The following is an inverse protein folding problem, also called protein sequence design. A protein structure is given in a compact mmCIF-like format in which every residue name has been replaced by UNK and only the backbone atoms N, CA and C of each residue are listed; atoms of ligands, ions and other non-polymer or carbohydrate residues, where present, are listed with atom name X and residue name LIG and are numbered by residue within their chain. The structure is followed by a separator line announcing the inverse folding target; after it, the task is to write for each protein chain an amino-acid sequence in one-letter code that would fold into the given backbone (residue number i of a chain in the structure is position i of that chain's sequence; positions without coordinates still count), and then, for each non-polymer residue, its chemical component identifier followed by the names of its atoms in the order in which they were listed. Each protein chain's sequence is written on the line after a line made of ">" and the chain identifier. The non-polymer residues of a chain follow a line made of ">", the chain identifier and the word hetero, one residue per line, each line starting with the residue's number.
data_IF_835614837229
#
_entry.id   IF_835614837229
#
_cell.length_a   1.000
_cell.length_b   1.000
_cell.length_c   1.000
_cell.angle_alpha   90.00
_cell.angle_beta   90.00
_cell.angle_gamma   90.00
#
_symmetry.space_group_name_H-M   'P 1'
#
loop_
_entity.id
_entity.type
_entity.pdbx_description
1 polymer ?
#
# COMPACT_ATOMS: atom_id res chain seq x y z
N UNK A 1 2.01 50.65 38.81
CA UNK A 1 2.67 49.10 38.78
C UNK A 1 1.31 48.40 39.33
N UNK A 2 0.56 47.62 38.25
CA UNK A 2 0.73 47.10 37.20
C UNK A 2 -0.71 46.49 36.82
N UNK A 3 -1.88 47.51 36.33
CA UNK A 3 -3.17 46.71 36.08
C UNK A 3 -3.56 46.59 35.11
N UNK A 4 -2.82 46.59 34.22
CA UNK A 4 -2.84 46.27 32.76
C UNK A 4 -2.01 45.00 32.18
N UNK A 5 -1.18 44.57 33.36
CA UNK A 5 -0.90 43.10 32.88
C UNK A 5 -1.65 41.77 32.76
N UNK A 6 -2.95 41.71 34.08
CA UNK A 6 -4.08 40.67 33.68
C UNK A 6 -4.75 40.53 32.45
N UNK A 7 -4.61 41.49 32.05
CA UNK A 7 -5.76 41.64 30.55
C UNK A 7 -5.08 41.20 29.27
N UNK A 8 -4.25 41.83 28.88
CA UNK A 8 -3.04 40.85 28.17
C UNK A 8 -2.82 39.04 28.29
N UNK A 9 -2.62 38.87 29.70
CA UNK A 9 -2.71 37.18 29.92
C UNK A 9 -4.05 36.46 29.08
N UNK A 10 -5.45 37.03 29.84
CA UNK A 10 -6.24 36.56 28.66
C UNK A 10 -6.73 36.94 27.69
N UNK A 11 -6.17 37.71 26.64
CA UNK A 11 -6.22 37.86 25.35
C UNK A 11 -5.33 36.82 24.60
N UNK A 12 -3.92 36.40 25.55
CA UNK A 12 -3.30 34.81 24.09
C UNK A 12 -4.00 33.78 25.07
N UNK A 13 -4.67 33.37 26.20
CA UNK A 13 -5.56 32.02 25.86
C UNK A 13 -6.78 31.84 24.97
N UNK A 14 -6.93 33.19 24.11
CA UNK A 14 -8.30 32.75 23.47
C UNK A 14 -8.27 32.31 22.21
N UNK A 15 -6.85 32.68 21.48
CA UNK A 15 -6.30 32.43 20.03
C UNK A 15 -5.39 30.99 20.30
N UNK A 16 -5.74 29.94 20.98
CA UNK A 16 -5.81 28.68 20.51
C UNK A 16 -6.45 28.28 19.58
N UNK A 17 -6.11 28.43 17.91
CA UNK A 17 -6.68 27.91 17.02
C UNK A 17 -7.10 26.38 17.62
N UNK A 18 -8.37 26.05 17.23
CA UNK A 18 -8.52 24.96 17.00
C UNK A 18 -8.44 24.51 15.39
N UNK A 19 -7.05 24.04 15.58
CA UNK A 19 -6.28 23.45 13.91
C UNK A 19 -7.00 22.28 14.12
N UNK A 20 -7.97 22.26 12.98
CA UNK A 20 -8.71 21.05 12.45
C UNK A 20 -7.83 21.13 11.12
N UNK A 21 -7.08 19.97 10.97
CA UNK A 21 -6.74 19.74 9.48
C UNK A 21 -7.82 19.34 9.05
N UNK A 22 -8.49 19.63 8.08
CA UNK A 22 -9.36 18.88 7.22
C UNK A 22 -8.59 18.22 6.48
N UNK A 23 -9.26 17.00 6.23
CA UNK A 23 -8.60 15.80 5.25
C UNK A 23 -9.01 16.45 3.69
N UNK A 24 -8.31 16.91 3.43
CA UNK A 24 -8.38 17.41 1.92
C UNK A 24 -7.69 15.88 1.03
N UNK A 25 -8.05 15.31 0.35
CA UNK A 25 -7.69 13.84 -0.35
C UNK A 25 -8.70 14.36 -1.75
N UNK A 26 -8.22 15.82 -1.96
CA UNK A 26 -7.89 15.96 -3.29
C UNK A 26 -6.37 16.39 -4.00
N UNK A 27 -5.50 15.51 -4.45
CA UNK A 27 -4.30 15.39 -4.76
C UNK A 27 -3.63 14.05 -4.21
N UNK A 28 -2.45 14.19 -4.34
CA UNK A 28 -1.17 12.79 -3.89
C UNK A 28 -1.80 12.23 -2.65
N UNK A 29 -1.97 10.86 -2.68
CA UNK A 29 -2.25 10.31 -1.44
C UNK A 29 -1.74 8.68 -1.35
N UNK A 30 -1.07 8.37 -0.40
CA UNK A 30 -1.18 6.63 0.12
C UNK A 30 -2.23 6.43 0.22
N UNK A 31 -3.06 5.19 0.32
CA UNK A 31 -3.37 4.26 0.87
C UNK A 31 -3.13 2.92 1.29
N UNK A 32 -2.76 2.97 2.82
CA UNK A 32 -2.57 1.73 3.18
C UNK A 32 -3.63 0.54 3.75
N UNK A 33 -3.09 -0.77 3.78
CA UNK A 33 -4.06 -2.08 4.26
C UNK A 33 -3.49 -2.42 5.38
N UNK A 34 -4.12 -2.56 6.60
CA UNK A 34 -3.70 -3.86 7.44
C UNK A 34 -5.10 -5.01 7.42
N UNK A 35 -4.04 -5.77 8.06
CA UNK A 35 -5.21 -7.19 7.64
C UNK A 35 -4.62 -7.95 9.54
N UNK A 36 -6.04 -8.65 9.92
CA UNK A 36 -5.59 -9.62 10.68
C UNK A 36 -5.69 -10.82 10.51
N UNK A 37 -5.40 -12.15 11.21
CA UNK A 37 -5.63 -13.37 10.99
C UNK A 37 -6.82 -13.80 10.29
N UNK A 38 -7.69 -13.23 10.04
CA UNK A 38 -8.93 -13.91 9.44
C UNK A 38 -8.96 -12.81 8.67
N UNK A 39 -8.26 -12.27 7.69
CA UNK A 39 -8.09 -11.51 6.54
C UNK A 39 -9.20 -10.18 6.33
N UNK A 40 -9.31 -9.76 7.35
CA UNK A 40 -10.42 -8.42 7.45
C UNK A 40 -9.48 -7.72 7.35
N UNK A 41 -9.96 -6.56 6.43
CA UNK A 41 -9.23 -5.34 5.64
C UNK A 41 -9.77 -3.93 6.78
N UNK A 42 -8.53 -3.77 7.00
CA UNK A 42 -8.47 -1.91 7.40
C UNK A 42 -7.96 -1.11 6.83
N UNK A 43 -8.47 -0.48 5.85
CA UNK A 43 -8.20 1.05 4.61
C UNK A 43 -7.62 2.36 5.71
N UNK A 44 -6.65 3.00 5.17
CA UNK A 44 -6.40 4.45 5.51
C UNK A 44 -5.82 4.94 4.52
N UNK A 45 -6.46 5.98 4.31
CA UNK A 45 -5.43 7.44 3.49
C UNK A 45 -4.93 8.41 4.24
N UNK A 46 -3.25 8.77 3.32
CA UNK A 46 -2.77 9.89 4.08
C UNK A 46 -2.00 10.81 2.89
N UNK A 47 -1.62 12.00 2.84
CA UNK A 47 -0.43 12.59 1.95
C UNK A 47 1.18 11.40 2.16
N UNK A 48 0.84 11.03 3.61
CA UNK A 48 2.14 10.61 3.98
C UNK A 48 2.26 9.07 4.21
N UNK A 49 3.52 8.01 3.54
CA UNK A 49 2.50 6.75 3.76
C UNK A 49 2.46 5.92 5.34
N UNK A 50 3.76 6.44 5.55
CA UNK A 50 4.08 6.11 7.45
C UNK A 50 2.94 6.44 8.26
N UNK A 51 2.05 7.65 7.72
CA UNK A 51 1.11 8.00 8.65
C UNK A 51 -0.17 7.23 8.22
N UNK A 52 -0.58 6.87 7.48
CA UNK A 52 -1.66 6.19 6.50
C UNK A 52 -1.34 4.93 6.92
N UNK A 53 -0.19 3.50 7.27
CA UNK A 53 0.31 2.65 7.87
C UNK A 53 -0.17 2.67 9.37
N UNK A 54 0.15 3.63 9.61
CA UNK A 54 -0.25 3.80 11.35
C UNK A 54 -1.85 4.18 11.57
N UNK A 55 -2.12 4.95 10.64
CA UNK A 55 -3.87 4.65 10.96
C UNK A 55 -4.88 3.49 10.61
N UNK A 56 -4.06 2.87 9.42
CA UNK A 56 -4.77 1.38 9.39
C UNK A 56 -4.36 0.61 10.09
N UNK A 57 -3.19 0.52 10.53
CA UNK A 57 -3.01 -0.52 11.91
C UNK A 57 -3.89 -0.06 13.09
N UNK A 58 -3.97 1.41 13.09
CA UNK A 58 -4.27 1.46 14.79
C UNK A 58 -6.30 1.42 14.74
N UNK A 59 -6.78 1.30 13.23
CA UNK A 59 -7.67 1.01 13.04
C UNK A 59 -8.26 -0.86 12.76
N UNK A 60 -7.23 -1.16 12.41
CA UNK A 60 -7.45 -2.84 13.10
C UNK A 60 -7.51 -3.41 14.50
N UNK A 61 -6.04 -2.55 15.30
CA UNK A 61 -6.13 -2.83 17.10
C UNK A 61 -7.32 -2.71 17.51
N UNK A 62 -7.90 -1.40 17.11
CA UNK A 62 -9.31 -0.79 17.52
C UNK A 62 -10.93 -1.70 16.92
N UNK A 63 -10.96 -2.16 16.00
CA UNK A 63 -11.97 -2.75 15.73
C UNK A 63 -11.73 -4.41 15.03
N UNK A 64 -10.50 -4.83 15.11
CA UNK A 64 -10.37 -6.23 14.92
C UNK A 64 -11.00 -6.90 16.02
N UNK A 65 -11.57 -8.30 16.12
CA UNK A 65 -11.93 -9.07 17.27
C UNK A 65 -10.64 -9.86 17.56
N UNK A 66 -9.44 -9.76 16.81
CA UNK A 66 -7.98 -10.48 17.30
C UNK A 66 -7.00 -9.85 16.85
N UNK A 67 -7.14 -8.47 17.57
CA UNK A 67 -6.34 -7.43 17.83
C UNK A 67 -4.66 -7.79 17.97
N UNK A 68 -4.48 -8.27 18.44
CA UNK A 68 -2.90 -9.03 18.67
C UNK A 68 -2.34 -9.43 17.21
N UNK A 69 -3.00 -10.07 16.24
CA UNK A 69 -2.78 -10.63 15.04
C UNK A 69 -3.04 -9.31 13.91
N UNK A 70 -2.85 -8.29 14.23
CA UNK A 70 -2.60 -7.10 13.37
C UNK A 70 -1.67 -6.82 13.01
N UNK A 71 -1.56 -7.29 11.25
CA UNK A 71 0.25 -7.26 10.38
C UNK A 71 -0.10 -6.46 9.35
N UNK A 72 0.52 -5.40 9.56
CA UNK A 72 0.84 -4.17 8.13
C UNK A 72 2.72 -4.11 7.78
N UNK A 73 2.55 -4.25 6.57
CA UNK A 73 3.74 -4.18 5.85
C UNK A 73 3.85 -3.01 4.76
N UNK A 74 4.86 -2.09 4.60
CA UNK A 74 5.39 -1.47 3.52
C UNK A 74 4.68 -1.62 2.35
N UNK A 75 4.73 -2.90 1.62
CA UNK A 75 3.98 -3.46 0.53
C UNK A 75 2.71 -3.50 0.33
N UNK A 76 1.90 -3.16 1.83
CA UNK A 76 0.19 -3.14 1.79
C UNK A 76 -0.52 -1.28 1.51
N UNK A 77 0.68 -0.43 1.41
CA UNK A 77 0.05 0.40 0.56
C UNK A 77 0.48 1.12 -0.88
N UNK A 78 -0.55 1.36 -1.16
CA UNK A 78 -0.59 2.17 -2.79
C UNK A 78 -0.46 3.89 -2.61
N UNK A 79 0.45 4.34 -3.97
CA UNK A 79 0.37 5.49 -3.84
C UNK A 79 -0.72 5.74 -4.99
N UNK A 80 -1.26 6.71 -4.91
CA UNK A 80 -2.56 7.55 -5.74
C UNK A 80 -1.49 8.64 -5.93
N UNK A 81 -1.71 9.23 -7.44
CA UNK A 81 -1.30 10.55 -8.38
C UNK A 81 -2.04 10.95 -8.69
N UNK A 82 -3.20 12.30 -8.52
CA UNK A 82 -4.03 12.75 -8.69
C UNK A 82 -5.38 11.44 -8.78
N UNK A 83 -5.65 10.70 -8.59
CA UNK A 83 -6.42 9.87 -7.96
C UNK A 83 -5.72 8.71 -8.68
N UNK A 84 -4.84 8.62 -9.18
CA UNK A 84 -4.01 7.45 -10.64
C UNK A 84 -3.50 6.80 -9.79
N UNK A 85 -3.64 5.25 -9.62
CA UNK A 85 -2.48 4.13 -8.67
C UNK A 85 -1.24 4.21 -10.09
N UNK A 86 -0.22 4.96 -8.93
CA UNK A 86 1.02 4.97 -9.75
C UNK A 86 2.10 3.48 -8.77
N UNK A 87 1.96 2.80 -8.07
CA UNK A 87 2.51 1.78 -7.99
C UNK A 87 3.20 0.71 -9.08
N UNK A 88 4.27 0.24 -8.82
CA UNK A 88 4.33 -0.87 -10.48
C UNK A 88 3.72 -1.58 -10.73
N UNK A 89 3.34 -1.90 -11.77
CA UNK A 89 2.09 -2.94 -11.79
C UNK A 89 3.44 -4.75 -13.05
N UNK A 90 4.16 -5.19 -11.98
CA UNK A 90 4.98 -6.27 -12.72
C UNK A 90 4.27 -7.01 -13.31
N UNK A 91 4.26 -7.52 -14.63
CA UNK A 91 3.91 -8.82 -15.18
C UNK A 91 5.00 -9.54 -15.71
N UNK A 92 5.32 -10.78 -15.34
CA UNK A 92 6.22 -11.81 -15.80
C UNK A 92 5.83 -12.56 -16.51
N UNK A 93 6.33 -13.05 -17.60
CA UNK A 93 5.77 -14.52 -18.28
C UNK A 93 7.41 -15.65 -17.88
N UNK A 94 6.90 -16.42 -17.55
CA UNK A 94 7.52 -17.90 -18.11
C UNK A 94 7.31 -18.68 -19.03
N UNK A 95 8.64 -19.30 -19.67
CA UNK A 95 8.40 -20.44 -20.57
C UNK A 95 9.15 -21.53 -20.41
N UNK A 96 8.34 -22.38 -21.01
CA UNK A 96 8.62 -23.76 -20.92
C UNK A 96 9.75 -24.55 -22.09
N UNK A 97 10.38 -25.40 -22.49
CA UNK A 97 10.84 -26.05 -23.29
C UNK A 97 10.63 -25.99 -24.70
N UNK A 98 9.04 -25.66 -24.82
CA UNK A 98 8.14 -25.58 -25.90
C UNK A 98 7.97 -24.16 -26.52
N UNK A 99 8.59 -23.26 -25.22
CA UNK A 99 8.55 -21.61 -25.56
C UNK A 99 7.09 -21.42 -25.49
N UNK A 100 5.99 -22.12 -24.48
CA UNK A 100 4.60 -21.81 -24.23
C UNK A 100 4.92 -20.69 -23.51
N UNK A 101 4.55 -19.07 -23.48
CA UNK A 101 4.17 -18.36 -22.93
C UNK A 101 2.95 -18.36 -21.10
N UNK A 102 3.60 -18.34 -20.56
CA UNK A 102 2.97 -18.33 -19.32
C UNK A 102 2.91 -17.17 -18.08
N UNK A 103 1.69 -16.15 -18.36
CA UNK A 103 2.08 -15.01 -17.82
C UNK A 103 1.36 -15.00 -16.23
N UNK A 104 1.96 -14.29 -15.22
CA UNK A 104 1.69 -13.80 -14.08
C UNK A 104 0.10 -12.89 -14.28
N UNK A 105 -0.21 -12.86 -13.01
CA UNK A 105 -1.18 -11.90 -12.66
C UNK A 105 -0.52 -10.87 -12.54
N UNK A 106 -0.83 -9.19 -12.30
CA UNK A 106 -0.35 -8.12 -12.09
C UNK A 106 0.13 -7.95 -10.71
N UNK A 107 1.76 -7.67 -10.18
CA UNK A 107 2.37 -7.59 -8.95
C UNK A 107 2.68 -6.20 -8.43
N UNK A 108 2.86 -5.89 -7.43
CA UNK A 108 3.59 -4.25 -6.69
C UNK A 108 4.92 -4.63 -7.10
N UNK A 109 5.81 -6.20 -6.71
CA UNK A 109 6.86 -6.05 -6.90
C UNK A 109 7.50 -7.31 -7.86
N UNK A 110 8.42 -6.77 -8.73
CA UNK A 110 9.07 -7.62 -9.66
C UNK A 110 9.29 -9.26 -9.24
N UNK A 111 9.86 -9.35 -8.78
CA UNK A 111 10.39 -10.86 -8.34
C UNK A 111 8.83 -11.72 -7.53
N UNK A 112 8.19 -11.02 -7.17
CA UNK A 112 6.52 -11.75 -6.76
C UNK A 112 6.20 -12.54 -8.16
N UNK A 113 6.18 -11.34 -9.22
CA UNK A 113 5.44 -11.90 -10.36
C UNK A 113 5.82 -13.04 -11.29
N UNK A 114 7.80 -12.81 -11.20
CA UNK A 114 8.37 -13.99 -11.65
C UNK A 114 7.99 -15.17 -10.97
N UNK A 115 8.13 -15.21 -10.00
CA UNK A 115 7.64 -16.75 -9.04
C UNK A 115 6.77 -17.14 -9.18
N UNK A 116 4.97 -15.80 -9.37
CA UNK A 116 3.96 -16.60 -9.56
C UNK A 116 3.72 -16.62 -11.46
N UNK A 117 4.39 -16.02 -11.98
CA UNK A 117 5.25 -16.75 -13.70
C UNK A 117 5.67 -18.28 -13.60
N UNK A 118 6.47 -17.96 -12.88
CA UNK A 118 7.24 -19.96 -13.17
C UNK A 118 6.26 -21.20 -12.39
N UNK A 119 5.50 -20.23 -11.03
CA UNK A 119 4.72 -21.57 -10.46
C UNK A 119 3.33 -21.88 -11.23
N UNK A 120 2.74 -20.41 -12.27
CA UNK A 120 1.87 -20.80 -13.18
C UNK A 120 2.11 -21.72 -14.09
N UNK A 121 3.44 -21.45 -15.14
CA UNK A 121 3.88 -22.59 -15.82
C UNK A 121 4.69 -24.03 -15.03
N UNK A 122 4.72 -24.25 -13.99
CA UNK A 122 5.09 -25.42 -13.79
C UNK A 122 3.49 -26.38 -13.24
N UNK A 123 2.48 -25.07 -13.36
CA UNK A 123 0.98 -25.71 -12.65
C UNK A 123 0.14 -26.41 -14.17
N UNK A 124 0.65 -25.86 -15.32
CA UNK A 124 -0.06 -25.48 -16.47
C UNK A 124 0.63 -26.48 -17.82
N UNK A 125 2.16 -25.83 -17.74
CA UNK A 125 2.46 -26.40 -18.86
C UNK A 125 2.35 -28.26 -18.92
N UNK A 126 2.54 -28.41 -20.18
CA UNK A 126 2.69 -30.15 -20.47
C UNK A 126 3.40 -30.59 -20.40
N UNK A 127 5.01 -29.79 -19.90
CA UNK A 127 6.48 -30.46 -19.90
C UNK A 127 6.95 -29.04 -18.45
N UNK A 128 6.20 -29.43 -17.24
CA UNK A 128 6.33 -27.95 -16.30
C UNK A 128 7.49 -28.86 -15.37
N UNK A 129 8.08 -29.42 -15.62
CA UNK A 129 9.97 -29.38 -15.44
C UNK A 129 10.67 -28.51 -15.85
N UNK A 130 10.42 -28.00 -17.08
CA UNK A 130 11.01 -27.61 -17.88
C UNK A 130 10.93 -25.94 -18.06
N UNK A 131 9.59 -25.40 -17.04
CA UNK A 131 9.37 -24.31 -17.15
C UNK A 131 10.84 -23.04 -16.09
N UNK A 132 10.94 -22.54 -17.11
CA UNK A 132 11.99 -21.29 -16.65
C UNK A 132 11.52 -19.34 -16.50
N UNK A 133 11.98 -18.87 -15.74
CA UNK A 133 11.35 -17.31 -15.89
C UNK A 133 12.79 -16.32 -15.67
N UNK A 134 12.80 -15.69 -16.45
CA UNK A 134 14.10 -14.59 -17.11
C UNK A 134 13.25 -13.27 -16.67
N UNK A 135 14.04 -12.27 -15.61
CA UNK A 135 13.97 -11.27 -15.10
C UNK A 135 13.34 -9.92 -16.01
N UNK A 136 14.12 -9.96 -17.72
CA UNK A 136 13.74 -10.05 -18.82
C UNK A 136 12.49 -9.46 -19.10
N UNK A 137 12.04 -10.62 -18.85
CA UNK A 137 10.54 -10.94 -19.05
C UNK A 137 9.25 -10.25 -18.51
N UNK A 138 10.05 -9.56 -17.52
CA UNK A 138 9.23 -8.81 -16.32
C UNK A 138 8.93 -7.35 -17.27
N UNK A 139 7.87 -7.00 -17.26
CA UNK A 139 7.35 -5.63 -17.63
C UNK A 139 6.23 -4.99 -16.50
N UNK A 140 6.74 -3.54 -16.59
CA UNK A 140 6.23 -2.64 -15.74
C UNK A 140 5.05 -2.01 -16.45
N UNK A 141 3.76 -2.71 -15.98
CA UNK A 141 2.27 -1.92 -17.24
C UNK A 141 1.99 -0.54 -16.57
N UNK A 142 2.43 -0.18 -15.82
CA UNK A 142 2.30 1.51 -15.19
C UNK A 142 3.14 2.22 -15.83
N UNK A 143 4.17 1.78 -16.69
CA UNK A 143 5.61 2.83 -17.37
C UNK A 143 4.62 2.77 -18.70
N UNK A 144 3.71 4.04 -19.27
CA UNK A 144 3.43 4.04 -20.70
C UNK A 144 4.68 5.38 -21.00
#
# INVERSE_FOLDING_TARGET
>A
MNKYIGYYFLLVLGISASSFAAPIIEGDYWQCATHDANNTKWLSKNMYQKVALNLSYAACKKNSQIPATCKTTRSSCIQFIDGINVMPMWQCTAFDREALPWRSNLYANREDAALAAEAYCKQKSPVPYTCFINVVTCVNKNEI
#
